data_IF_151115411979
#
_entry.id   IF_151115411979
#
_cell.length_a   1.000
_cell.length_b   1.000
_cell.length_c   1.000
_cell.angle_alpha   90.00
_cell.angle_beta   90.00
_cell.angle_gamma   90.00
#
_symmetry.space_group_name_H-M   'P 1'
#
loop_
_entity.id
_entity.type
_entity.pdbx_description
1 polymer ?
#
# COMPACT_ATOMS: atom_id res chain seq x y z
N UNK A 1 25.30 -0.45 -3.95
CA UNK A 1 26.25 -0.62 -5.38
C UNK A 1 25.76 0.36 -6.68
N UNK A 2 24.48 1.22 -6.67
CA UNK A 2 24.21 2.77 -7.47
C UNK A 2 24.83 3.70 -7.29
N UNK A 3 25.80 3.81 -6.15
CA UNK A 3 26.66 5.23 -5.97
C UNK A 3 27.61 5.29 -7.10
N UNK A 4 27.65 4.77 -7.96
CA UNK A 4 29.03 5.15 -9.19
C UNK A 4 30.39 4.85 -8.66
N UNK A 5 30.29 4.74 -7.10
CA UNK A 5 31.84 5.23 -6.85
C UNK A 5 32.40 3.26 -5.95
N UNK A 6 33.33 3.10 -7.10
CA UNK A 6 34.19 2.13 -6.97
C UNK A 6 34.90 1.80 -5.40
N UNK A 7 35.06 2.58 -5.06
CA UNK A 7 35.88 2.79 -4.10
C UNK A 7 34.97 1.84 -2.78
N UNK A 8 33.25 2.47 -2.82
CA UNK A 8 32.81 2.18 -1.80
C UNK A 8 32.26 0.66 -2.26
N UNK A 9 32.04 0.59 -3.87
CA UNK A 9 31.50 -0.63 -4.32
C UNK A 9 32.30 -1.78 -3.90
N UNK A 10 33.69 -1.83 -3.81
CA UNK A 10 34.46 -2.84 -3.17
C UNK A 10 35.12 -2.76 -2.20
N UNK A 11 34.24 -1.96 -1.44
CA UNK A 11 34.52 -2.49 0.23
C UNK A 11 33.80 -2.85 0.71
N UNK A 12 31.97 -2.70 -0.18
CA UNK A 12 31.03 -3.41 0.67
C UNK A 12 31.22 -4.98 0.96
N UNK A 13 31.70 -5.37 -0.02
CA UNK A 13 31.83 -7.20 0.51
C UNK A 13 32.83 -7.31 1.92
N UNK A 14 34.07 -6.86 1.98
CA UNK A 14 34.70 -7.03 2.79
C UNK A 14 34.30 -6.54 4.69
N UNK A 15 33.98 -5.21 4.48
CA UNK A 15 32.72 -4.99 5.71
C UNK A 15 32.14 -5.93 5.76
N UNK A 16 31.26 -6.45 5.24
CA UNK A 16 29.87 -7.30 5.33
C UNK A 16 30.60 -8.47 6.19
N UNK A 17 31.50 -9.46 4.99
CA UNK A 17 32.29 -10.19 6.10
C UNK A 17 33.11 -10.14 7.34
N UNK A 18 33.52 -8.58 7.94
CA UNK A 18 34.21 -8.34 9.10
C UNK A 18 32.92 -7.99 9.77
N UNK A 19 32.21 -7.59 9.38
CA UNK A 19 30.53 -7.62 10.69
C UNK A 19 30.23 -8.98 11.27
N UNK A 20 30.17 -9.92 10.43
CA UNK A 20 29.22 -10.98 10.41
C UNK A 20 30.69 -12.12 11.18
N UNK A 21 32.12 -11.57 10.83
CA UNK A 21 33.13 -12.60 11.91
C UNK A 21 32.99 -11.60 12.88
N UNK A 22 32.78 -10.54 13.50
CA UNK A 22 32.98 -9.71 14.91
C UNK A 22 31.87 -10.39 15.71
N UNK A 23 30.22 -10.37 14.76
CA UNK A 23 29.09 -10.93 15.14
C UNK A 23 28.82 -12.61 15.93
N UNK A 24 30.09 -13.71 14.77
CA UNK A 24 30.70 -14.42 15.19
C UNK A 24 31.07 -14.70 16.66
N UNK A 25 32.04 -13.88 16.48
CA UNK A 25 33.01 -14.02 17.92
C UNK A 25 32.41 -13.80 18.92
N UNK A 26 31.21 -12.30 18.85
CA UNK A 26 30.01 -12.69 20.07
C UNK A 26 29.18 -13.57 20.28
N UNK A 27 29.36 -14.50 19.78
CA UNK A 27 28.27 -15.54 19.63
C UNK A 27 26.80 -14.87 19.02
N UNK A 28 26.91 -13.93 18.01
CA UNK A 28 25.59 -13.06 17.75
C UNK A 28 25.15 -13.40 16.34
N UNK A 29 26.01 -14.24 15.24
CA UNK A 29 25.65 -14.37 14.35
C UNK A 29 24.97 -15.16 13.39
N UNK A 30 24.49 -16.00 14.23
CA UNK A 30 23.34 -16.62 14.12
C UNK A 30 21.74 -15.69 14.73
N UNK A 31 21.73 -15.00 15.05
CA UNK A 31 20.71 -13.76 16.41
C UNK A 31 20.16 -12.62 15.07
N UNK A 32 21.70 -11.91 15.19
CA UNK A 32 21.91 -10.44 14.08
C UNK A 32 22.08 -11.29 12.67
N UNK A 33 21.80 -10.88 11.70
CA UNK A 33 22.20 -10.85 10.05
C UNK A 33 22.21 -9.93 9.32
N UNK A 34 23.56 -9.92 8.63
CA UNK A 34 24.16 -8.44 8.11
C UNK A 34 23.67 -8.80 7.18
N UNK A 35 23.21 -7.81 6.11
CA UNK A 35 22.73 -7.49 4.35
C UNK A 35 23.44 -6.79 4.30
N UNK A 36 23.28 -5.78 3.03
CA UNK A 36 22.74 -4.74 2.65
C UNK A 36 21.74 -3.58 2.18
N UNK A 37 21.04 -2.37 2.17
CA UNK A 37 20.43 -2.24 1.49
C UNK A 37 20.76 -1.72 -0.30
N UNK A 38 19.77 -1.98 -0.95
CA UNK A 38 19.74 -1.78 -2.64
C UNK A 38 18.58 -0.68 -2.93
N UNK A 39 18.85 -0.27 -3.34
CA UNK A 39 17.16 0.55 -4.73
C UNK A 39 16.77 0.27 -5.94
N UNK A 40 15.85 -0.50 -6.28
CA UNK A 40 15.41 -0.83 -7.13
C UNK A 40 16.40 -0.30 -9.32
N UNK A 41 16.68 0.70 -9.12
CA UNK A 41 18.31 1.00 -9.77
C UNK A 41 18.73 -0.53 -9.87
N UNK A 42 19.24 -1.54 -8.69
CA UNK A 42 19.79 -2.37 -9.73
C UNK A 42 19.28 -3.82 -10.13
N UNK A 43 18.07 -3.59 -10.76
CA UNK A 43 17.52 -4.11 -12.13
C UNK A 43 17.55 -3.06 -13.54
N UNK A 44 18.08 -4.36 -14.77
CA UNK A 44 17.83 -3.72 -15.43
C UNK A 44 16.49 -3.69 -16.29
N UNK A 45 15.74 -4.79 -15.87
CA UNK A 45 14.73 -4.93 -16.52
C UNK A 45 13.53 -5.21 -15.22
N UNK A 46 12.05 -4.97 -14.92
CA UNK A 46 11.16 -5.34 -13.61
C UNK A 46 9.81 -4.94 -14.86
N UNK A 47 9.30 -4.83 -15.84
CA UNK A 47 8.24 -5.15 -16.31
C UNK A 47 8.26 -5.34 -17.33
N UNK A 48 7.30 -6.49 -17.82
CA UNK A 48 7.00 -6.81 -17.01
C UNK A 48 7.61 -8.10 -15.71
N UNK A 49 6.70 -8.43 -14.65
CA UNK A 49 7.39 -8.72 -13.37
C UNK A 49 8.71 -9.96 -13.42
N UNK A 50 7.70 -10.90 -14.49
CA UNK A 50 8.67 -12.18 -14.27
C UNK A 50 10.06 -12.09 -15.47
N UNK A 51 10.42 -10.72 -16.46
CA UNK A 51 11.04 -10.52 -16.78
C UNK A 51 12.65 -10.17 -15.99
N UNK A 52 12.08 -9.58 -14.91
CA UNK A 52 13.21 -9.11 -13.43
C UNK A 52 13.91 -10.17 -13.40
N UNK A 53 15.37 -8.98 -13.84
CA UNK A 53 16.86 -9.06 -14.19
C UNK A 53 17.51 -8.04 -13.10
N UNK A 54 18.95 -8.54 -12.63
CA UNK A 54 19.99 -7.90 -12.35
C UNK A 54 20.66 -7.01 -13.13
N UNK A 55 20.98 -5.88 -13.45
CA UNK A 55 21.81 -5.34 -14.23
C UNK A 55 23.42 -6.31 -14.52
N UNK A 56 23.87 -6.51 -15.62
CA UNK A 56 24.83 -7.65 -16.09
C UNK A 56 26.10 -7.09 -15.29
N UNK A 57 26.47 -5.83 -15.08
CA UNK A 57 27.55 -4.79 -14.66
C UNK A 57 27.50 -5.11 -13.15
N UNK A 58 26.64 -5.67 -12.05
CA UNK A 58 26.33 -5.66 -10.90
C UNK A 58 26.64 -7.19 -10.39
N UNK A 59 25.93 -8.28 -11.79
CA UNK A 59 25.70 -9.59 -11.54
C UNK A 59 26.97 -10.22 -10.69
N UNK A 60 28.38 -10.16 -10.59
CA UNK A 60 29.19 -10.66 -10.38
C UNK A 60 29.92 -10.72 -8.50
N UNK A 61 29.60 -9.43 -8.38
CA UNK A 61 29.22 -8.69 -6.68
C UNK A 61 27.84 -9.34 -6.37
N UNK A 62 26.86 -8.58 -6.95
CA UNK A 62 25.70 -9.82 -6.10
C UNK A 62 25.67 -10.74 -5.92
N UNK A 63 26.04 -11.55 -7.01
CA UNK A 63 26.39 -13.45 -6.39
C UNK A 63 27.31 -13.80 -5.35
N UNK A 64 27.82 -12.94 -5.24
CA UNK A 64 29.18 -12.91 -4.12
C UNK A 64 28.59 -12.63 -2.86
N UNK A 65 27.89 -11.53 -2.71
CA UNK A 65 26.77 -10.81 -1.90
C UNK A 65 25.35 -11.79 -1.10
N UNK A 66 24.76 -12.69 -2.66
CA UNK A 66 23.46 -13.71 -2.08
C UNK A 66 24.54 -14.69 -1.60
N UNK A 67 25.60 -15.18 -2.05
CA UNK A 67 25.87 -16.58 -1.85
C UNK A 67 26.22 -16.11 -0.42
N UNK A 68 26.74 -14.91 0.30
CA UNK A 68 27.21 -15.17 1.63
C UNK A 68 25.56 -14.95 2.54
N UNK A 69 24.90 -14.12 1.37
CA UNK A 69 23.64 -13.93 2.24
C UNK A 69 22.99 -15.67 2.86
N UNK A 70 22.92 -16.25 1.50
CA UNK A 70 22.70 -17.51 1.63
C UNK A 70 23.21 -18.52 2.74
N UNK A 71 25.07 -18.24 3.02
CA UNK A 71 25.27 -19.05 4.10
C UNK A 71 25.27 -18.69 5.41
N UNK A 72 24.71 -16.92 5.77
CA UNK A 72 24.07 -16.65 6.51
C UNK A 72 23.23 -16.54 7.20
N UNK A 73 21.83 -17.43 6.29
CA UNK A 73 20.50 -16.80 6.59
C UNK A 73 20.11 -15.45 6.34
N UNK A 74 21.42 -14.76 5.68
CA UNK A 74 20.22 -12.95 5.54
C UNK A 74 19.53 -13.12 3.64
N UNK A 75 18.87 -11.68 4.37
CA UNK A 75 17.78 -11.69 3.45
C UNK A 75 18.16 -10.54 2.22
N UNK A 76 17.64 -10.61 1.54
CA UNK A 76 18.34 -9.35 0.45
C UNK A 76 16.94 -8.08 0.59
N UNK A 77 17.64 -7.00 1.32
CA UNK A 77 16.84 -5.82 1.18
C UNK A 77 17.01 -5.16 -0.11
N UNK A 78 16.28 -4.46 0.02
CA UNK A 78 15.34 -3.79 -0.93
C UNK A 78 14.50 -2.47 -0.75
N UNK A 79 14.70 -1.44 -1.95
CA UNK A 79 13.72 -0.20 -1.44
C UNK A 79 13.17 0.10 -2.80
N UNK A 80 11.92 -0.18 -2.99
CA UNK A 80 10.51 -0.49 -4.00
C UNK A 80 9.89 1.12 -3.29
N UNK A 81 9.92 1.92 -4.87
CA UNK A 81 9.18 2.79 -4.31
C UNK A 81 8.42 3.40 -5.62
N UNK A 82 7.36 2.36 -5.22
CA UNK A 82 5.44 3.26 -6.15
C UNK A 82 5.76 4.42 -6.61
N UNK A 83 5.99 5.67 -5.73
CA UNK A 83 5.74 6.73 -5.70
C UNK A 83 6.96 7.61 -7.04
N UNK A 84 8.02 6.81 -7.24
CA UNK A 84 8.75 7.23 -8.16
C UNK A 84 8.32 6.74 -9.95
N UNK A 85 7.72 5.28 -9.71
CA UNK A 85 7.12 5.19 -11.03
C UNK A 85 5.82 5.59 -11.38
N UNK A 86 5.08 6.42 -10.11
CA UNK A 86 4.17 6.83 -10.56
C UNK A 86 4.42 8.72 -11.30
N UNK A 87 5.76 9.19 -10.64
CA UNK A 87 6.12 10.43 -11.28
C UNK A 87 6.62 10.23 -12.73
N UNK A 88 7.39 8.90 -13.06
CA UNK A 88 7.88 8.66 -14.19
C UNK A 88 6.59 8.43 -15.53
N UNK A 89 5.17 8.29 -14.83
CA UNK A 89 4.26 7.72 -15.91
C UNK A 89 2.69 8.47 -14.80
N UNK A 90 2.96 9.66 -15.00
CA UNK A 90 1.60 10.34 -14.00
C UNK A 90 -0.18 10.35 -14.48
N UNK A 91 -0.13 9.05 -14.79
CA UNK A 91 -1.73 8.65 -15.73
C UNK A 91 -2.80 8.25 -14.65
N UNK A 92 -3.71 8.74 -14.27
CA UNK A 92 -4.51 7.69 -12.98
C UNK A 92 -4.51 6.55 -12.88
N UNK A 93 -4.53 5.85 -13.75
CA UNK A 93 -4.82 4.49 -13.65
C UNK A 93 -3.31 3.70 -12.84
N UNK A 94 -2.28 4.65 -13.30
CA UNK A 94 -0.96 4.75 -13.00
C UNK A 94 -0.98 4.58 -11.13
N UNK A 95 -1.49 5.64 -10.76
CA UNK A 95 -2.03 6.23 -9.09
C UNK A 95 -2.50 5.45 -8.57
N UNK A 96 -3.68 4.82 -9.18
CA UNK A 96 -4.75 3.90 -8.91
C UNK A 96 -3.73 2.88 -8.37
N UNK A 97 -2.84 2.34 -9.17
CA UNK A 97 -2.15 1.14 -9.52
C UNK A 97 -0.85 1.03 -8.13
N UNK A 98 -0.22 2.47 -8.07
CA UNK A 98 0.36 2.88 -6.65
C UNK A 98 0.09 3.00 -5.31
N UNK A 99 -1.20 3.33 -5.70
CA UNK A 99 -1.87 3.45 -4.19
C UNK A 99 -2.44 2.21 -3.76
N UNK A 100 -2.68 1.40 -4.40
CA UNK A 100 -3.30 -0.03 -4.34
C UNK A 100 -4.78 0.32 -4.21
N UNK A 101 -5.11 1.04 -5.06
CA UNK A 101 -6.83 1.63 -5.37
C UNK A 101 -7.05 0.69 -6.27
N UNK A 102 -8.57 0.68 -6.10
CA UNK A 102 -9.26 -0.51 -7.17
C UNK A 102 -8.78 -0.05 -8.88
N UNK A 103 -8.67 -0.94 -9.46
CA UNK A 103 -8.17 -1.09 -11.07
C UNK A 103 -8.24 -2.10 -11.74
N UNK A 104 -7.85 -1.69 -12.66
CA UNK A 104 -7.86 -2.98 -14.01
C UNK A 104 -7.02 -4.46 -13.74
N UNK A 105 -6.02 -3.74 -13.08
CA UNK A 105 -4.59 -4.58 -12.97
C UNK A 105 -3.82 -4.56 -13.72
N UNK A 106 -2.93 -5.71 -14.04
CA UNK A 106 -1.83 -5.55 -15.46
C UNK A 106 -1.72 -7.01 -15.10
N UNK A 107 -2.23 -7.49 -16.76
CA UNK A 107 -1.19 -8.92 -16.34
C UNK A 107 -0.09 -9.23 -17.11
N UNK A 108 0.90 -9.96 -16.54
CA UNK A 108 2.24 -10.33 -16.91
C UNK A 108 2.30 -11.13 -17.54
N UNK A 109 2.88 -10.53 -19.42
CA UNK A 109 2.76 -11.63 -20.85
C UNK A 109 3.75 -12.87 -20.07
N UNK A 110 4.39 -12.30 -19.20
CA UNK A 110 5.60 -13.63 -19.55
C UNK A 110 4.86 -15.20 -18.23
N UNK A 111 4.39 -14.92 -17.29
CA UNK A 111 3.70 -15.74 -16.35
C UNK A 111 2.17 -15.76 -16.31
N UNK A 112 1.15 -15.18 -16.96
CA UNK A 112 0.01 -14.90 -16.59
C UNK A 112 -0.44 -14.28 -15.38
N UNK A 113 0.71 -13.70 -14.10
CA UNK A 113 -0.37 -13.37 -13.29
C UNK A 113 -0.48 -11.92 -13.37
N UNK A 114 -1.77 -11.74 -12.85
CA UNK A 114 -2.18 -10.77 -12.23
C UNK A 114 -1.69 -9.34 -11.31
N UNK A 115 -1.10 -8.51 -11.61
CA UNK A 115 -1.16 -7.55 -10.47
C UNK A 115 -1.76 -6.36 -10.28
N UNK A 116 -2.27 -5.97 -9.30
CA UNK A 116 -3.56 -5.51 -8.87
C UNK A 116 -2.87 -3.54 -8.15
N UNK A 117 -1.72 -3.98 -8.07
CA UNK A 117 -0.57 -3.13 -7.68
C UNK A 117 0.65 -2.88 -7.47
N UNK A 118 1.39 -2.38 -7.19
CA UNK A 118 2.64 -1.38 -8.08
C UNK A 118 3.80 -1.97 -6.93
N UNK A 119 3.56 -2.19 -5.59
CA UNK A 119 4.20 -2.67 -5.10
C UNK A 119 4.48 -4.15 -4.72
N UNK A 120 3.71 -5.00 -5.22
CA UNK A 120 4.08 -6.83 -5.73
C UNK A 120 4.14 -6.42 -6.39
N UNK A 121 4.13 -5.86 -8.05
CA UNK A 121 5.02 -5.97 -8.64
C UNK A 121 6.56 -5.59 -8.96
N UNK A 122 6.94 -4.70 -7.95
CA UNK A 122 8.21 -4.59 -7.97
C UNK A 122 8.77 -5.29 -7.05
N UNK A 123 8.44 -5.97 -6.07
CA UNK A 123 8.75 -6.97 -5.25
C UNK A 123 8.65 -8.63 -6.15
N UNK A 124 7.78 -8.99 -6.60
CA UNK A 124 7.68 -10.14 -7.52
C UNK A 124 9.31 -9.87 -8.91
N UNK A 125 9.32 -8.81 -9.11
CA UNK A 125 10.45 -8.38 -10.21
C UNK A 125 11.89 -8.64 -9.07
N UNK A 126 11.85 -8.18 -7.90
CA UNK A 126 13.10 -8.60 -7.34
C UNK A 126 13.41 -10.16 -7.45
N UNK A 127 12.29 -10.55 -7.07
CA UNK A 127 12.10 -12.25 -6.99
C UNK A 127 12.55 -12.78 -8.12
N UNK A 128 11.96 -12.38 -9.58
CA UNK A 128 12.40 -12.97 -10.34
C UNK A 128 13.71 -12.34 -11.17
N UNK A 129 14.42 -11.50 -10.65
CA UNK A 129 15.75 -11.23 -10.75
C UNK A 129 16.74 -12.60 -10.01
N UNK A 130 16.04 -12.48 -8.46
CA UNK A 130 16.96 -13.62 -7.83
C UNK A 130 16.90 -15.32 -8.05
N UNK A 131 15.59 -15.55 -8.68
CA UNK A 131 15.79 -16.63 -9.16
C UNK A 131 15.86 -16.77 -10.08
N UNK A 132 16.93 -15.72 -11.11
CA UNK A 132 17.32 -15.79 -12.42
C UNK A 132 18.71 -16.19 -12.14
N UNK A 133 18.60 -15.72 -10.90
CA UNK A 133 20.68 -16.12 -10.58
C UNK A 133 20.92 -17.34 -9.73
N UNK A 134 19.61 -17.93 -9.43
CA UNK A 134 19.72 -19.35 -8.93
C UNK A 134 19.42 -19.21 -6.92
N UNK A 135 18.76 -18.14 -6.75
CA UNK A 135 18.65 -17.53 -5.19
C UNK A 135 17.10 -17.35 -5.04
N UNK A 136 15.83 -18.34 -5.77
CA UNK A 136 15.03 -18.28 -5.63
C UNK A 136 14.15 -18.25 -3.90
N UNK A 137 15.38 -19.02 -2.96
CA UNK A 137 14.38 -19.30 -1.74
C UNK A 137 15.03 -17.86 -0.88
N UNK A 138 15.61 -16.72 -1.54
CA UNK A 138 16.28 -15.90 -0.35
C UNK A 138 14.94 -15.11 0.17
N UNK A 139 14.73 -14.78 1.40
CA UNK A 139 14.39 -14.08 1.91
C UNK A 139 14.41 -12.48 1.47
N UNK A 140 13.65 -11.78 1.17
CA UNK A 140 13.17 -10.58 0.49
C UNK A 140 12.48 -9.67 1.82
N UNK A 141 13.17 -8.59 2.07
CA UNK A 141 12.80 -7.38 2.82
C UNK A 141 12.93 -6.19 2.62
N UNK A 142 11.91 -5.32 2.71
CA UNK A 142 11.35 -4.03 2.19
C UNK A 142 12.33 -2.74 2.79
N UNK A 143 14.01 -2.56 2.78
CA UNK A 143 14.20 -1.58 4.39
C UNK A 143 13.58 -0.01 4.10
N UNK A 144 13.07 0.41 3.19
CA UNK A 144 12.25 1.57 2.62
C UNK A 144 11.28 1.25 1.56
N UNK A 145 10.28 2.13 1.97
CA UNK A 145 9.11 2.46 1.16
C UNK A 145 8.09 3.63 1.10
N UNK A 146 7.69 4.26 0.71
CA UNK A 146 6.86 5.78 1.30
C UNK A 146 6.42 6.66 -0.01
N UNK A 147 5.62 7.49 0.55
CA UNK A 147 5.32 8.61 -0.42
C UNK A 147 5.17 9.93 0.47
N UNK A 148 5.40 10.93 -0.08
CA UNK A 148 5.40 12.63 0.36
C UNK A 148 4.44 12.83 0.45
N UNK A 149 4.03 13.20 1.42
CA UNK A 149 2.88 14.37 2.20
C UNK A 149 2.83 15.70 1.24
N UNK A 150 4.09 16.11 0.82
CA UNK A 150 4.14 18.05 0.30
C UNK A 150 5.49 17.07 -0.48
N UNK A 151 5.58 18.61 -1.73
CA UNK A 151 6.49 18.52 -2.72
C UNK A 151 6.43 19.62 -3.26
N UNK A 152 7.61 19.79 -4.55
CA UNK A 152 7.63 21.37 -5.14
C UNK A 152 6.12 21.53 -6.28
N UNK A 153 5.97 22.55 -6.34
CA UNK A 153 5.01 22.76 -7.31
C UNK A 153 4.60 22.22 -8.79
N UNK A 154 6.31 21.83 -8.84
CA UNK A 154 6.56 21.05 -10.40
C UNK A 154 6.33 19.58 -10.05
N UNK A 155 6.10 19.24 -8.36
CA UNK A 155 6.23 17.33 -8.54
C UNK A 155 4.89 16.84 -8.41
N UNK A 156 4.43 15.94 -9.44
CA UNK A 156 3.18 15.73 -9.55
C UNK A 156 3.64 14.34 -8.28
N UNK A 157 2.31 14.02 -7.58
CA UNK A 157 1.91 12.78 -6.64
C UNK A 157 1.84 13.28 -5.49
N UNK A 158 3.32 14.03 -5.01
CA UNK A 158 3.03 14.23 -3.44
C UNK A 158 1.74 15.33 -2.72
N UNK A 159 1.02 14.63 -2.38
CA UNK A 159 0.45 14.98 -1.16
C UNK A 159 -0.53 14.24 -0.22
N UNK A 160 -0.73 14.70 0.85
CA UNK A 160 -1.44 14.49 1.99
C UNK A 160 -2.35 12.72 2.00
N UNK A 161 -3.42 13.53 1.20
CA UNK A 161 -4.18 12.09 0.39
C UNK A 161 -3.80 10.72 -0.32
N UNK A 162 -2.73 11.03 -1.06
CA UNK A 162 -1.58 10.01 -1.56
C UNK A 162 -0.71 9.52 -0.39
N UNK A 163 -0.07 10.25 0.61
CA UNK A 163 0.53 9.53 1.41
C UNK A 163 -0.36 8.80 2.13
N UNK A 164 -1.32 9.38 2.96
CA UNK A 164 -2.34 8.60 3.76
C UNK A 164 -2.41 7.31 3.02
N UNK A 165 -3.13 7.21 1.79
CA UNK A 165 -4.23 6.40 0.88
C UNK A 165 -2.57 5.22 1.04
N UNK A 166 -1.30 5.52 -0.01
CA UNK A 166 -0.40 4.64 -0.28
C UNK A 166 0.10 3.81 1.54
N UNK A 167 0.71 4.63 2.67
CA UNK A 167 0.84 4.22 3.86
C UNK A 167 -0.09 2.94 4.16
N UNK A 168 -1.45 4.06 4.33
CA UNK A 168 -2.46 2.93 5.38
C UNK A 168 -2.81 1.52 3.83
N UNK A 169 -2.99 2.01 3.09
CA UNK A 169 -3.08 0.55 2.22
C UNK A 169 -2.56 -0.14 2.06
N UNK A 170 -0.89 -0.22 1.86
CA UNK A 170 0.32 -0.51 2.21
C UNK A 170 -0.18 -1.79 3.37
N UNK A 171 -0.08 -0.83 4.38
CA UNK A 171 -0.76 -1.44 6.27
C UNK A 171 -1.26 -2.61 5.79
N UNK A 172 -2.55 -2.10 5.32
CA UNK A 172 -3.59 -3.16 4.96
C UNK A 172 -3.34 -4.50 4.42
N UNK A 173 -2.85 -4.08 3.07
CA UNK A 173 -2.03 -5.43 2.66
C UNK A 173 -1.34 -6.29 3.26
N UNK A 174 -0.10 -5.77 3.76
CA UNK A 174 1.19 -6.35 4.53
C UNK A 174 0.09 -7.04 5.71
N UNK A 175 -1.01 -6.75 6.52
CA UNK A 175 -1.72 -7.04 7.61
C UNK A 175 -2.72 -8.14 6.96
N UNK A 176 -2.95 -8.36 5.87
CA UNK A 176 -3.63 -9.35 4.95
C UNK A 176 -3.06 -10.34 5.18
N UNK A 177 -2.14 -10.32 5.59
CA UNK A 177 -1.02 -12.05 4.47
C UNK A 177 -0.99 -12.45 3.32
N UNK A 178 -1.63 -11.92 2.23
CA UNK A 178 -2.08 -12.55 1.29
C UNK A 178 -0.61 -12.68 0.55
N UNK A 179 0.37 -11.42 0.61
CA UNK A 179 1.95 -12.23 0.12
C UNK A 179 1.40 -11.50 -1.68
N UNK A 180 2.51 -11.82 -2.38
CA UNK A 180 2.62 -11.32 -3.70
C UNK A 180 1.85 -12.27 -4.62
N UNK A 181 1.70 -12.10 -5.57
CA UNK A 181 1.79 -13.37 -7.17
C UNK A 181 2.55 -14.49 -7.18
N UNK A 182 3.96 -13.95 -6.80
CA UNK A 182 4.76 -14.88 -6.68
C UNK A 182 5.45 -15.25 -5.49
N UNK A 183 4.82 -15.03 -4.62
CA UNK A 183 5.57 -15.35 -2.98
C UNK A 183 3.94 -15.53 -2.11
N UNK A 184 2.92 -16.34 -2.45
CA UNK A 184 1.51 -15.73 -1.91
C UNK A 184 1.53 -16.54 0.03
N UNK A 185 1.02 -16.16 0.27
CA UNK A 185 0.52 -16.47 1.79
C UNK A 185 1.54 -15.87 2.63
N UNK A 186 2.53 -15.49 2.24
CA UNK A 186 3.48 -14.80 3.27
C UNK A 186 3.60 -12.99 3.33
N UNK A 187 3.44 -12.44 4.43
CA UNK A 187 3.54 -11.11 4.04
C UNK A 187 5.32 -10.58 3.97
N UNK A 188 5.52 -9.49 3.43
CA UNK A 188 7.13 -9.20 3.20
C UNK A 188 7.22 -8.04 4.31
N UNK A 189 8.57 -8.61 5.25
CA UNK A 189 8.59 -7.75 6.08
C UNK A 189 8.94 -6.25 5.84
N UNK A 190 8.21 -4.83 6.16
CA UNK A 190 8.35 -4.11 5.33
C UNK A 190 8.37 -2.58 6.31
N UNK A 191 9.47 -1.52 5.74
CA UNK A 191 10.18 -0.87 7.00
C UNK A 191 9.18 0.57 5.65
N UNK A 192 8.32 1.27 6.77
CA UNK A 192 7.96 2.52 5.90
C UNK A 192 9.00 3.64 6.04
N UNK A 193 9.43 4.60 4.94
CA UNK A 193 10.01 5.81 5.33
C UNK A 193 8.75 6.61 5.05
N UNK A 194 9.30 7.70 6.44
CA UNK A 194 9.74 7.85 7.46
C UNK A 194 9.29 8.05 8.70
N UNK A 195 9.70 8.16 9.75
CA UNK A 195 9.18 8.71 11.42
C UNK A 195 8.52 9.40 11.33
N UNK A 196 9.61 10.71 10.65
CA UNK A 196 9.23 12.11 11.06
C UNK A 196 9.84 12.66 9.29
N UNK A 197 9.29 14.02 9.14
CA UNK A 197 9.47 14.91 8.19
C UNK A 197 11.29 15.17 8.26
N UNK A 198 11.99 15.54 7.63
CA UNK A 198 13.05 15.49 7.33
C UNK A 198 13.69 16.81 7.04
N UNK A 199 13.62 17.40 7.83
CA UNK A 199 13.97 19.23 7.24
C UNK A 199 15.19 19.67 6.38
N UNK A 200 16.20 19.25 7.00
CA UNK A 200 17.73 18.91 6.33
C UNK A 200 18.07 18.56 4.86
N UNK A 201 16.95 17.40 4.45
CA UNK A 201 17.19 16.66 3.11
C UNK A 201 17.74 17.52 2.39
N UNK A 202 18.76 17.31 1.54
CA UNK A 202 18.54 17.97 -0.04
C UNK A 202 17.76 17.56 -1.05
N UNK A 203 17.72 18.01 -1.64
CA UNK A 203 17.26 17.50 -2.97
C UNK A 203 15.49 18.33 -3.26
N UNK A 204 15.03 18.12 -3.52
CA UNK A 204 12.97 18.12 -4.35
C UNK A 204 12.72 18.13 -2.60
N UNK A 205 11.63 18.94 -2.90
CA UNK A 205 10.96 19.72 -1.31
C UNK A 205 10.23 18.03 -0.84
N UNK A 206 9.45 17.36 -1.72
CA UNK A 206 9.29 15.84 -1.23
C UNK A 206 9.99 15.01 -0.16
N UNK A 207 11.33 15.42 -0.64
CA UNK A 207 12.62 14.67 0.72
C UNK A 207 12.00 14.90 1.75
N UNK A 208 11.44 15.87 1.85
CA UNK A 208 11.83 16.55 3.36
C UNK A 208 10.07 16.03 3.94
N UNK A 209 9.36 15.49 3.46
CA UNK A 209 8.02 15.51 3.88
C UNK A 209 7.71 14.14 3.94
N UNK A 210 8.19 12.49 3.58
CA UNK A 210 7.74 11.55 3.92
C UNK A 210 7.55 11.22 5.08
N UNK A 211 7.57 11.90 6.37
CA UNK A 211 7.20 11.30 7.54
C UNK A 211 5.88 11.20 7.96
N UNK A 212 5.25 9.97 9.12
CA UNK A 212 4.32 10.01 9.64
C UNK A 212 3.78 11.05 10.67
N UNK A 213 4.94 11.51 10.93
CA UNK A 213 4.71 12.72 12.23
C UNK A 213 5.90 14.22 11.33
N UNK A 214 5.14 15.14 11.77
CA UNK A 214 6.20 16.63 11.15
C UNK A 214 7.03 16.61 12.34
N UNK A 215 8.35 17.10 11.62
CA UNK A 215 9.43 18.23 13.23
C UNK A 215 8.66 18.29 14.39
N UNK A 216 7.81 19.03 14.08
CA UNK A 216 7.33 19.47 15.76
C UNK A 216 6.41 18.05 16.26
N UNK A 217 6.80 17.28 16.53
CA UNK A 217 6.00 15.94 16.82
C UNK A 217 4.26 15.78 16.39
N UNK A 218 3.60 16.50 16.02
CA UNK A 218 2.55 16.18 15.50
C UNK A 218 2.22 14.87 14.19
N UNK A 219 1.18 14.50 14.21
CA UNK A 219 0.63 13.73 13.26
C UNK A 219 0.34 14.26 12.39
N UNK A 220 1.55 13.88 11.26
CA UNK A 220 0.90 14.28 9.72
C UNK A 220 -0.40 13.88 8.92
N UNK A 221 -0.63 11.90 9.37
CA UNK A 221 -1.54 11.79 8.98
C UNK A 221 -2.11 10.72 9.41
N UNK A 222 -2.82 10.31 9.44
CA UNK A 222 -3.44 8.42 10.44
C UNK A 222 -2.98 7.48 9.50
N UNK A 223 -1.87 6.58 9.46
CA UNK A 223 -1.44 5.92 8.38
C UNK A 223 -1.94 4.02 9.20
N UNK A 224 -2.56 4.23 10.13
CA UNK A 224 -3.18 3.31 10.88
C UNK A 224 -1.96 2.19 11.57
N UNK A 225 -1.32 2.21 11.89
CA UNK A 225 0.13 2.12 12.64
C UNK A 225 -0.06 1.83 13.59
N UNK A 226 -1.07 2.52 14.83
CA UNK A 226 -1.52 2.40 16.50
C UNK A 226 -2.38 1.08 16.56
N UNK A 227 -1.71 0.45 16.73
CA UNK A 227 -2.50 -0.93 17.59
C UNK A 227 -3.30 0.24 18.63
N UNK A 228 -4.22 0.21 18.85
CA UNK A 228 -5.41 0.45 19.90
C UNK A 228 -4.83 0.20 21.43
N UNK A 229 -4.00 0.44 21.95
CA UNK A 229 -4.24 0.23 23.61
C UNK A 229 -4.48 1.31 24.21
N UNK A 230 -5.19 2.07 23.81
CA UNK A 230 -6.31 2.57 24.20
C UNK A 230 -7.20 1.65 24.45
N UNK A 231 -7.49 0.61 25.22
CA UNK A 231 -8.83 0.44 25.31
C UNK A 231 -9.59 1.64 26.27
N UNK A 232 -9.70 2.37 25.15
CA UNK A 232 -11.41 3.04 25.74
C UNK A 232 -12.11 2.09 25.38
N UNK A 233 -13.15 1.74 25.67
CA UNK A 233 -14.52 0.82 25.98
C UNK A 233 -14.55 1.08 24.08
N UNK A 234 -15.10 -0.01 23.54
CA UNK A 234 -15.16 -0.21 22.12
C UNK A 234 -16.19 0.80 21.98
N UNK A 235 -15.91 2.38 22.20
CA UNK A 235 -16.84 2.72 20.88
C UNK A 235 -17.56 2.15 19.24
N UNK A 236 -18.09 1.73 19.67
CA UNK A 236 -19.36 1.09 18.47
C UNK A 236 -19.91 2.38 18.31
N UNK A 237 -18.80 3.56 17.63
CA UNK A 237 -18.90 4.46 16.95
C UNK A 237 -19.83 4.24 16.13
N UNK A 238 -20.86 3.96 15.90
CA UNK A 238 -21.65 3.88 15.16
C UNK A 238 -22.30 5.25 13.68
N UNK A 239 -21.47 4.34 12.67
CA UNK A 239 -21.13 4.96 11.02
C UNK A 239 -21.80 4.43 10.59
N UNK A 240 -22.37 5.71 9.34
CA UNK A 240 -23.06 5.33 8.01
C UNK A 240 -22.68 5.97 6.78
N UNK A 241 -22.44 4.64 5.96
CA UNK A 241 -22.28 5.86 4.51
C UNK A 241 -23.66 6.44 3.94
N UNK A 242 -23.25 7.35 3.68
CA UNK A 242 -24.17 8.74 3.41
C UNK A 242 -22.93 9.28 1.87
N UNK A 243 -24.28 10.07 0.55
CA UNK A 243 -23.96 10.29 -0.13
C UNK A 243 -23.07 11.78 0.38
N UNK A 244 -22.16 12.56 -0.62
CA UNK A 244 -21.59 13.59 -0.58
C UNK A 244 -22.64 15.17 -1.09
N UNK A 245 -22.68 16.09 -0.48
CA UNK A 245 -23.49 17.26 -0.93
C UNK A 245 -23.11 17.93 -2.60
N UNK A 246 -23.64 17.81 -2.98
CA UNK A 246 -23.44 18.25 -4.48
C UNK A 246 -23.46 17.32 -5.72
N UNK A 247 -23.64 16.15 -5.52
CA UNK A 247 -23.38 14.89 -6.57
C UNK A 247 -24.67 14.91 -7.49
N UNK A 248 -24.42 14.08 -8.60
CA UNK A 248 -25.56 14.32 -9.90
C UNK A 248 -26.42 13.00 -9.12
N UNK A 249 -27.72 13.17 -9.73
CA UNK A 249 -28.96 11.98 -9.54
C UNK A 249 -28.09 10.76 -10.47
N UNK A 250 -27.20 11.16 -11.55
CA UNK A 250 -26.43 10.16 -12.19
C UNK A 250 -25.73 9.30 -11.55
N UNK A 251 -25.12 10.00 -10.95
CA UNK A 251 -23.82 9.54 -10.21
C UNK A 251 -24.83 8.76 -8.61
N UNK A 252 -25.59 9.26 -8.26
CA UNK A 252 -26.26 8.36 -6.94
C UNK A 252 -27.14 7.28 -7.76
N UNK A 253 -27.74 7.39 -8.82
CA UNK A 253 -28.00 6.15 -9.71
C UNK A 253 -27.47 5.12 -10.04
N UNK A 254 -26.16 5.13 -10.80
CA UNK A 254 -24.95 4.36 -10.90
C UNK A 254 -24.78 3.57 -9.49
N UNK A 255 -24.09 4.41 -8.58
CA UNK A 255 -24.38 3.57 -7.27
C UNK A 255 -25.55 2.95 -6.68
N UNK A 256 -26.55 3.97 -7.08
CA UNK A 256 -27.60 2.67 -6.66
C UNK A 256 -27.75 1.23 -7.46
N UNK A 257 -27.37 0.83 -8.35
CA UNK A 257 -27.67 0.53 -9.54
C UNK A 257 -26.80 -0.81 -9.30
N UNK A 258 -25.24 -0.33 -8.78
CA UNK A 258 -24.54 -1.04 -8.00
C UNK A 258 -24.67 -1.59 -6.95
N UNK A 259 -25.01 -0.94 -6.17
CA UNK A 259 -25.40 -2.08 -4.91
C UNK A 259 -26.51 -2.65 -5.16
N UNK A 260 -27.48 -2.20 -5.66
CA UNK A 260 -28.59 -3.74 -5.65
C UNK A 260 -28.18 -4.35 -6.90
N UNK A 261 -27.86 -4.63 -7.63
CA UNK A 261 -27.08 -5.97 -8.02
C UNK A 261 -26.06 -6.61 -7.37
N UNK A 262 -25.84 -6.58 -6.00
CA UNK A 262 -24.54 -7.19 -4.97
C UNK A 262 -25.46 -8.53 -4.44
N UNK A 263 -24.91 -9.42 -4.71
CA UNK A 263 -25.56 -10.23 -3.76
C UNK A 263 -25.86 -10.50 -2.25
N UNK A 264 -26.96 -10.59 -1.64
CA UNK A 264 -26.87 -9.90 -0.39
C UNK A 264 -27.32 -8.43 0.01
N UNK A 265 -27.72 -7.82 -0.49
CA UNK A 265 -28.06 -6.65 -0.41
C UNK A 265 -29.51 -6.60 -0.22
N UNK A 266 -30.35 -6.63 0.18
CA UNK A 266 -31.89 -6.38 0.01
C UNK A 266 -32.37 -4.67 0.01
N UNK A 267 -32.31 -4.33 -1.25
CA UNK A 267 -32.88 -2.73 -1.59
C UNK A 267 -34.56 -2.89 -1.44
N UNK A 268 -34.99 -4.03 -1.20
CA UNK A 268 -36.92 -3.92 -1.02
C UNK A 268 -36.97 -2.52 -0.10
N UNK A 269 -36.69 -2.64 0.85
CA UNK A 269 -37.17 -1.02 1.93
C UNK A 269 -36.77 0.48 1.16
N UNK A 270 -36.39 0.27 0.21
CA UNK A 270 -36.21 1.20 -0.94
C UNK A 270 -37.27 1.57 -1.94
N UNK A 271 -38.05 0.73 -2.22
CA UNK A 271 -39.00 0.50 -3.30
C UNK A 271 -40.64 0.64 -2.75
N UNK A 272 -41.46 0.90 -3.83
CA UNK A 272 -42.76 1.99 -3.49
C UNK A 272 -42.81 0.56 -2.34
N UNK A 273 -43.76 1.19 -1.60
CA UNK A 273 -44.41 0.52 0.28
C UNK A 273 -43.45 0.16 0.99
N UNK A 274 -42.21 0.43 0.63
CA UNK A 274 -41.40 0.19 1.67
C UNK A 274 -40.56 1.37 3.09
N UNK A 275 -40.37 0.82 3.74
CA UNK A 275 -40.06 1.66 5.00
C UNK A 275 -39.23 3.08 4.65
N UNK A 276 -38.23 2.73 3.64
CA UNK A 276 -37.24 3.87 3.16
C UNK A 276 -37.99 4.48 2.17
N UNK A 277 -38.83 4.31 1.28
CA UNK A 277 -39.26 4.71 -0.02
C UNK A 277 -39.08 6.33 0.25
N UNK A 278 -39.98 7.30 1.08
CA UNK A 278 -40.04 8.52 1.36
C UNK A 278 -38.93 9.00 2.13
N UNK A 279 -38.34 9.88 1.87
CA UNK A 279 -38.59 11.10 0.51
C UNK A 279 -38.57 10.09 -0.81
N UNK A 280 -39.35 10.03 -2.00
CA UNK A 280 -38.89 9.41 -3.32
C UNK A 280 -38.05 10.70 -4.35
N UNK A 281 -36.75 10.33 -3.48
CA UNK A 281 -35.81 10.89 -4.32
C UNK A 281 -34.39 9.87 -4.43
N UNK A 282 -33.52 10.08 -5.47
CA UNK A 282 -32.48 9.14 -5.98
C UNK A 282 -31.80 9.87 -4.84
N UNK A 283 -31.43 10.43 -4.16
CA UNK A 283 -30.28 10.87 -3.26
C UNK A 283 -31.04 9.79 -1.63
N UNK A 284 -32.15 10.12 -1.56
CA UNK A 284 -32.93 8.88 -0.20
C UNK A 284 -32.26 7.71 -0.37
N UNK A 285 -32.85 7.29 -1.28
CA UNK A 285 -32.76 5.95 -2.17
C UNK A 285 -30.99 5.41 -2.59
N UNK A 286 -30.76 6.43 -2.76
CA UNK A 286 -28.85 5.61 -2.57
C UNK A 286 -28.02 5.94 -1.46
N UNK A 287 -28.58 7.07 -0.20
CA UNK A 287 -27.61 6.91 0.75
C UNK A 287 -28.34 5.66 1.48
N UNK A 288 -29.78 4.74 1.70
CA UNK A 288 -30.54 3.62 2.31
C UNK A 288 -28.86 2.38 1.69
N UNK A 289 -29.19 2.93 0.30
CA UNK A 289 -28.33 1.51 -0.32
C UNK A 289 -26.73 1.36 -0.01
N UNK A 290 -26.51 2.62 -0.29
CA UNK A 290 -24.68 3.11 -0.03
C UNK A 290 -24.45 2.09 1.46
N UNK A 291 -25.33 3.01 2.84
CA UNK A 291 -25.09 2.75 3.49
C UNK A 291 -25.07 0.87 3.98
N UNK A 292 -26.86 0.39 3.78
CA UNK A 292 -26.41 -1.45 3.44
C UNK A 292 -25.28 -1.95 2.64
N UNK A 293 -24.65 -1.62 1.64
CA UNK A 293 -23.13 -2.09 1.61
C UNK A 293 -22.51 -1.98 2.02
N UNK A 294 -21.87 -0.25 2.73
CA UNK A 294 -20.87 -0.28 3.56
C UNK A 294 -21.08 -1.15 4.53
N UNK A 295 -22.74 -1.69 5.71
CA UNK A 295 -22.38 -2.24 6.46
C UNK A 295 -22.12 -3.52 6.33
N UNK A 296 -22.55 -4.35 5.05
CA UNK A 296 -22.22 -5.67 4.62
C UNK A 296 -20.82 -6.37 4.84
N UNK A 297 -20.43 -5.31 4.41
CA UNK A 297 -18.97 -5.55 2.85
C UNK A 297 -17.66 -4.90 4.21
N UNK A 298 -18.02 -5.06 5.57
CA UNK A 298 -17.08 -5.03 6.51
C UNK A 298 -16.62 -3.94 6.88
N UNK A 299 -17.59 -2.81 6.72
CA UNK A 299 -17.36 -1.34 7.11
C UNK A 299 -16.13 -0.35 6.75
N UNK A 300 -15.18 -0.69 5.60
CA UNK A 300 -13.81 -0.68 5.79
C UNK A 300 -14.19 0.86 5.28
N UNK A 301 -13.35 2.07 5.09
CA UNK A 301 -13.57 3.24 4.61
C UNK A 301 -13.68 3.34 2.76
N UNK A 302 -12.93 2.61 2.33
CA UNK A 302 -13.00 2.11 0.87
C UNK A 302 -14.59 1.41 0.73
N UNK A 303 -15.48 0.73 1.06
CA UNK A 303 -17.15 0.43 1.05
C UNK A 303 -17.61 1.87 1.08
N UNK A 304 -17.26 3.05 1.55
CA UNK A 304 -17.88 4.04 1.48
C UNK A 304 -17.46 5.29 0.58
N UNK A 305 -16.76 4.82 -0.16
CA UNK A 305 -16.12 5.94 -1.31
C UNK A 305 -16.99 5.82 -2.75
N UNK A 306 -17.57 4.99 -3.15
CA UNK A 306 -18.28 4.88 -4.70
C UNK A 306 -17.72 6.20 -5.83
N UNK A 307 -16.33 5.92 -5.72
CA UNK A 307 -15.98 6.78 -6.96
C UNK A 307 -16.13 8.20 -6.33
N UNK A 308 -15.51 8.08 -5.13
CA UNK A 308 -15.89 9.56 -3.90
C UNK A 308 -16.92 10.46 -4.13
N UNK A 309 -18.35 10.12 -4.31
CA UNK A 309 -19.38 10.38 -4.16
C UNK A 309 -19.46 10.46 -2.71
N UNK A 310 -19.67 9.81 -1.77
CA UNK A 310 -19.37 8.74 -0.45
C UNK A 310 -18.63 9.46 0.35
N UNK A 311 -19.86 9.62 2.03
CA UNK A 311 -18.72 9.68 3.42
C UNK A 311 -19.03 9.28 4.39
N UNK A 312 -18.63 9.20 5.09
CA UNK A 312 -18.64 8.40 6.42
C UNK A 312 -19.01 9.26 7.38
N UNK A 313 -20.51 9.30 7.83
CA UNK A 313 -20.74 10.24 9.01
C UNK A 313 -21.36 9.47 10.52
N UNK A 314 -21.21 10.19 11.35
CA UNK A 314 -21.83 9.49 12.73
C UNK A 314 -22.90 9.88 13.52
N UNK A 315 -23.92 10.79 12.46
CA UNK A 315 -24.74 11.03 12.37
C UNK A 315 -25.75 10.26 11.96
N UNK A 316 -26.43 9.39 12.63
CA UNK A 316 -27.98 8.71 11.95
C UNK A 316 -28.92 9.11 10.97
N UNK A 317 -28.70 8.63 9.97
CA UNK A 317 -29.71 9.31 8.92
C UNK A 317 -31.00 8.93 9.34
N UNK A 318 -31.25 7.82 9.87
CA UNK A 318 -32.65 7.11 10.52
C UNK A 318 -33.52 7.98 10.36
N UNK A 319 -34.89 8.11 9.93
CA UNK A 319 -35.97 8.86 10.19
C UNK A 319 -37.30 8.22 10.23
N UNK A 320 -38.41 8.38 10.88
CA UNK A 320 -39.73 7.55 10.88
C UNK A 320 -39.34 6.55 10.92
N UNK A 321 -39.79 5.57 10.11
CA UNK A 321 -39.82 3.98 9.93
C UNK A 321 -38.50 3.48 9.35
N UNK A 322 -38.09 4.24 8.51
CA UNK A 322 -36.63 4.11 8.21
C UNK A 322 -35.88 4.30 9.01
N UNK A 323 -35.11 2.91 8.99
CA UNK A 323 -33.92 2.33 10.22
C UNK A 323 -32.86 2.04 9.50
N UNK A 324 -31.61 2.64 9.40
CA UNK A 324 -30.35 2.67 8.48
C UNK A 324 -29.50 1.81 9.40
N UNK A 325 -29.34 0.53 8.62
CA UNK A 325 -28.47 -0.52 9.75
C UNK A 325 -27.24 0.08 9.87
N UNK A 326 -27.05 -0.50 11.33
CA UNK A 326 -25.84 -0.07 11.90
C UNK A 326 -24.95 -1.17 12.75
N UNK A 327 -23.87 -1.77 12.16
CA UNK A 327 -23.73 -3.04 12.56
C UNK A 327 -23.85 -3.38 14.22
N UNK A 328 -24.83 -3.98 14.63
CA UNK A 328 -25.44 -4.90 15.63
C UNK A 328 -27.05 -5.67 15.84
N UNK A 329 -26.82 -6.58 14.68
CA UNK A 329 -27.45 -7.75 15.17
C UNK A 329 -26.66 -8.86 14.10
#
# INVERSE_FOLDING_TARGET
MTSGDNGLISQLFPAIQNVQNALNSASLGGKIKVSTVHSMAVLTQSDPPSSGSFDPALQSTLKQLLAFQKDNKSPFTINPYPFFAYQSDPRSETLAFCLFQPNSGRVDSGNGKLYTNMFDAQVDAVHSALSGLGFQDTEIVVAETGWPSRGDTNEVGPSLENAKAYNGNLITHLRSLVGTPLMPGKSIDTYIFALYDEDLKPGAASERAFGLYKTDLTVAYDAGLSKSTQKSPPMKTTQWCVPKGGVSDVELQENLDYVCSREGIDCGPIQQGGACYEPDTTVSHAAFAMNLYYQKFGRNPWNCDFSQTATLTSQNPSYNACIYPSGST
#
